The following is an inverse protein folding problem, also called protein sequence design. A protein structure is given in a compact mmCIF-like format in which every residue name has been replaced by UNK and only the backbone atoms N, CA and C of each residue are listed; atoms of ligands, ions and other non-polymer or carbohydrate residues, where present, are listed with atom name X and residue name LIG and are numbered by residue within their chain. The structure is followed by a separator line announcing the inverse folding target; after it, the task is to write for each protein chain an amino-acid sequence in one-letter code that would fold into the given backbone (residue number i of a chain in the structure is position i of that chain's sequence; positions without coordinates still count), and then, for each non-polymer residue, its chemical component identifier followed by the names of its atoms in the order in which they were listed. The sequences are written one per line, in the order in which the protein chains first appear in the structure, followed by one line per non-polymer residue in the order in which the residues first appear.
data_IF_808211339419
#
_entry.id   IF_808211339419
#
_cell.length_a   1.000
_cell.length_b   1.000
_cell.length_c   1.000
_cell.angle_alpha   90.00
_cell.angle_beta   90.00
_cell.angle_gamma   90.00
#
_symmetry.space_group_name_H-M   'P 1'
#
loop_
_entity.id
_entity.type
_entity.pdbx_description
1 polymer ?
#
# COMPACT_ATOMS: atom_id res chain seq x y z
N UNK A 1 -18.01 7.52 -36.57
CA UNK A 1 -18.99 6.61 -35.29
C UNK A 1 -17.55 6.28 -34.14
N UNK A 2 -17.69 6.92 -33.45
CA UNK A 2 -16.65 7.46 -32.47
C UNK A 2 -16.65 5.73 -31.42
N UNK A 3 -15.52 5.23 -31.28
CA UNK A 3 -15.49 3.85 -30.68
C UNK A 3 -16.08 3.78 -29.13
N UNK A 4 -16.53 5.13 -28.43
CA UNK A 4 -16.48 5.17 -27.01
C UNK A 4 -18.34 5.24 -27.00
N UNK A 5 -19.06 4.57 -27.36
CA UNK A 5 -20.55 5.16 -27.18
C UNK A 5 -20.56 3.77 -26.50
N UNK A 6 -19.99 4.04 -24.80
CA UNK A 6 -20.82 3.16 -23.54
C UNK A 6 -22.11 3.61 -23.32
N UNK A 7 -22.38 2.26 -23.63
CA UNK A 7 -23.88 2.36 -23.02
C UNK A 7 -24.25 2.56 -21.97
N UNK A 8 -24.79 3.73 -21.61
CA UNK A 8 -25.80 4.58 -20.81
C UNK A 8 -26.25 3.47 -19.92
N UNK A 9 -25.94 2.96 -19.11
CA UNK A 9 -26.76 2.40 -17.92
C UNK A 9 -27.75 3.00 -17.25
N UNK A 10 -28.88 3.40 -17.83
CA UNK A 10 -29.91 4.81 -16.78
C UNK A 10 -29.82 3.93 -15.38
N UNK A 11 -29.58 5.14 -14.75
CA UNK A 11 -29.20 4.90 -12.70
C UNK A 11 -30.70 4.89 -12.92
N UNK A 12 -31.08 3.60 -12.15
CA UNK A 12 -32.39 3.59 -11.54
C UNK A 12 -33.25 5.16 -10.95
N UNK A 13 -32.25 6.01 -10.10
CA UNK A 13 -32.60 6.77 -9.15
C UNK A 13 -33.00 8.03 -9.70
N UNK A 14 -32.70 8.11 -10.74
CA UNK A 14 -33.26 9.53 -11.60
C UNK A 14 -34.55 9.25 -11.29
N UNK A 15 -35.83 8.68 -11.58
CA UNK A 15 -37.08 8.39 -11.24
C UNK A 15 -37.05 9.09 -9.19
N UNK A 16 -37.70 9.94 -8.47
CA UNK A 16 -37.66 10.22 -7.42
C UNK A 16 -37.60 9.01 -6.54
N UNK A 17 -36.90 9.31 -5.18
CA UNK A 17 -37.60 8.94 -3.90
C UNK A 17 -37.94 7.46 -3.70
N UNK A 18 -39.26 8.01 -4.07
CA UNK A 18 -40.46 6.35 -4.46
C UNK A 18 -39.77 5.51 -5.46
N UNK A 19 -39.20 5.46 -6.45
CA UNK A 19 -38.86 4.30 -7.09
C UNK A 19 -37.79 3.65 -6.38
N UNK A 20 -36.65 4.14 -5.52
CA UNK A 20 -35.73 2.86 -5.17
C UNK A 20 -36.26 1.97 -4.38
N UNK A 21 -37.99 2.41 -3.89
CA UNK A 21 -38.30 1.72 -2.74
C UNK A 21 -38.84 0.28 -3.21
N UNK A 22 -39.12 0.33 -4.62
CA UNK A 22 -39.51 -0.68 -5.88
C UNK A 22 -38.67 -1.26 -6.36
N UNK A 23 -37.13 -0.38 -6.43
CA UNK A 23 -36.05 -1.04 -7.09
C UNK A 23 -35.59 -2.73 -6.28
N UNK A 24 -35.33 -4.23 -7.14
CA UNK A 24 -35.34 -4.93 -6.50
C UNK A 24 -33.24 -5.27 -5.38
N UNK A 25 -33.40 -5.74 -4.58
CA UNK A 25 -32.23 -5.72 -4.18
C UNK A 25 -32.37 -7.73 -4.31
N UNK A 26 -30.46 -7.80 -5.02
CA UNK A 26 -29.52 -9.08 -4.58
C UNK A 26 -29.62 -9.69 -3.85
N UNK A 27 -30.34 -10.78 -4.25
CA UNK A 27 -30.04 -12.02 -2.53
C UNK A 27 -28.89 -13.19 -2.86
N UNK A 28 -28.18 -13.41 -1.80
CA UNK A 28 -27.05 -14.22 -1.64
C UNK A 28 -27.37 -14.97 -0.56
N UNK A 29 -26.81 -16.19 -0.82
CA UNK A 29 -27.37 -16.99 0.42
C UNK A 29 -28.63 -18.02 0.87
N UNK A 30 -29.35 -17.78 0.17
CA UNK A 30 -30.81 -18.12 0.42
C UNK A 30 -31.64 -17.45 -0.45
N UNK A 31 -33.38 -18.36 -0.34
CA UNK A 31 -34.40 -17.96 -1.26
C UNK A 31 -35.33 -16.55 0.12
N UNK A 32 -35.43 -15.26 -0.56
CA UNK A 32 -36.22 -14.71 0.01
C UNK A 32 -37.56 -15.14 0.09
N UNK A 33 -37.86 -14.90 1.62
CA UNK A 33 -39.45 -14.59 2.15
C UNK A 33 -39.97 -14.12 1.20
N UNK A 34 -40.94 -14.05 0.46
CA UNK A 34 -42.18 -13.36 -0.19
C UNK A 34 -42.33 -12.03 0.78
N UNK A 35 -41.74 -10.82 0.65
CA UNK A 35 -42.15 -9.50 1.62
C UNK A 35 -42.78 -9.05 1.09
N UNK A 36 -43.77 -7.64 1.20
CA UNK A 36 -44.12 -6.94 0.51
C UNK A 36 -43.29 -5.60 0.26
N UNK A 37 -43.14 -5.42 -1.03
CA UNK A 37 -42.41 -4.22 -1.69
C UNK A 37 -40.81 -5.09 -1.44
N UNK A 38 -40.70 -6.13 -1.86
CA UNK A 38 -39.41 -6.44 -1.92
C UNK A 38 -39.77 -7.38 -3.48
N UNK A 39 -38.93 -6.86 -4.31
CA UNK A 39 -38.55 -7.45 -5.19
C UNK A 39 -37.37 -8.11 -5.65
N UNK A 40 -37.11 -9.57 -4.83
CA UNK A 40 -36.02 -10.60 -5.17
C UNK A 40 -35.27 -10.65 -6.74
N UNK A 41 -34.50 -10.27 -7.28
CA UNK A 41 -34.23 -10.71 -8.72
C UNK A 41 -32.73 -11.09 -8.45
N UNK A 42 -32.29 -12.30 -8.94
CA UNK A 42 -30.18 -12.55 -9.26
C UNK A 42 -30.98 -12.41 -10.77
N UNK A 43 -30.70 -11.26 -11.30
CA UNK A 43 -30.30 -11.63 -13.17
C UNK A 43 -29.11 -10.43 -13.07
N UNK A 44 -28.26 -10.74 -13.74
CA UNK A 44 -27.27 -9.84 -13.95
C UNK A 44 -26.94 -9.03 -14.47
N UNK A 45 -26.97 -7.51 -14.30
CA UNK A 45 -27.06 -6.47 -15.44
C UNK A 45 -28.36 -5.55 -14.82
N UNK A 46 -29.45 -6.03 -14.04
CA UNK A 46 -30.42 -5.36 -13.76
C UNK A 46 -30.39 -4.53 -12.56
N UNK A 47 -31.18 -3.45 -12.89
CA UNK A 47 -30.73 -2.39 -11.35
C UNK A 47 -31.09 -2.50 -9.95
N UNK A 48 -30.34 -2.26 -9.11
CA UNK A 48 -30.47 -3.26 -7.85
C UNK A 48 -30.20 -2.19 -6.45
N UNK A 49 -30.73 -2.11 -5.42
CA UNK A 49 -31.34 -1.01 -4.72
C UNK A 49 -30.31 -1.65 -3.52
N UNK A 50 -29.48 -2.50 -3.66
CA UNK A 50 -28.35 -3.28 -2.60
C UNK A 50 -28.85 -4.85 -2.62
N UNK A 51 -27.55 -5.26 -2.22
CA UNK A 51 -27.16 -6.68 -2.20
C UNK A 51 -27.70 -7.32 -0.49
N UNK A 52 -28.56 -8.11 0.03
CA UNK A 52 -29.05 -9.10 1.08
C UNK A 52 -28.39 -10.19 1.38
N UNK A 53 -27.78 -10.48 1.86
CA UNK A 53 -27.26 -11.91 2.61
C UNK A 53 -28.06 -12.80 3.63
N UNK A 54 -28.43 -13.57 3.29
CA UNK A 54 -30.00 -14.08 4.17
C UNK A 54 -29.27 -15.57 4.61
N UNK A 55 -28.19 -16.07 4.04
CA UNK A 55 -27.61 -17.12 4.27
C UNK A 55 -25.54 -17.00 4.44
N UNK A 56 -25.32 -18.10 4.41
CA UNK A 56 -24.01 -18.33 3.98
C UNK A 56 -23.37 -17.92 3.24
N UNK A 57 -22.14 -16.63 2.85
CA UNK A 57 -21.83 -16.10 1.40
C UNK A 57 -20.36 -15.89 1.71
N UNK A 58 -19.56 -16.40 0.98
CA UNK A 58 -17.97 -16.49 0.89
C UNK A 58 -17.68 -14.80 0.22
N UNK A 59 -16.58 -14.75 0.60
CA UNK A 59 -16.20 -13.38 -0.15
C UNK A 59 -15.91 -13.34 -1.49
N UNK A 60 -15.72 -14.41 -2.19
CA UNK A 60 -15.58 -14.72 -3.32
C UNK A 60 -17.02 -14.46 -4.22
N UNK A 61 -17.98 -15.14 -3.51
CA UNK A 61 -19.43 -14.62 -3.83
C UNK A 61 -20.30 -13.24 -3.70
N UNK A 62 -19.85 -12.69 -2.62
CA UNK A 62 -19.55 -11.69 -2.85
C UNK A 62 -19.42 -10.50 -3.84
N UNK A 63 -18.06 -10.61 -3.96
CA UNK A 63 -17.12 -10.18 -5.16
C UNK A 63 -17.82 -10.21 -6.37
N UNK A 64 -18.08 -11.31 -6.81
CA UNK A 64 -18.87 -12.03 -7.99
C UNK A 64 -19.99 -10.98 -8.15
N UNK A 65 -20.72 -11.15 -7.18
CA UNK A 65 -21.61 -10.37 -7.20
C UNK A 65 -22.00 -9.01 -7.27
N UNK A 66 -20.93 -8.33 -6.82
CA UNK A 66 -20.61 -7.30 -6.93
C UNK A 66 -19.84 -7.00 -8.65
N UNK A 67 -19.84 -7.37 -8.89
CA UNK A 67 -19.35 -7.44 -10.56
C UNK A 67 -20.41 -7.28 -11.74
N UNK A 68 -21.37 -8.07 -11.13
CA UNK A 68 -22.69 -8.03 -11.60
C UNK A 68 -23.65 -6.98 -11.46
N UNK A 69 -23.74 -6.26 -10.83
CA UNK A 69 -24.49 -5.26 -10.16
C UNK A 69 -23.96 -3.73 -10.94
N UNK A 70 -25.08 -2.84 -11.25
CA UNK A 70 -24.37 -1.90 -12.24
C UNK A 70 -24.10 -0.85 -11.63
N UNK A 71 -23.87 -0.42 -10.25
CA UNK A 71 -23.35 0.65 -9.70
C UNK A 71 -22.32 -0.67 -8.11
N UNK A 72 -21.37 -0.77 -8.41
CA UNK A 72 -20.79 -1.63 -6.72
C UNK A 72 -20.22 -0.94 -6.06
N UNK A 73 -21.48 0.52 -5.67
CA UNK A 73 -21.61 1.41 -4.13
C UNK A 73 -22.69 1.34 -3.46
N UNK A 74 -23.41 -0.10 -4.42
CA UNK A 74 -24.48 -0.56 -3.80
C UNK A 74 -24.70 -0.64 -1.88
N UNK A 75 -25.33 -0.45 -1.50
CA UNK A 75 -25.42 -0.70 0.32
C UNK A 75 -25.78 -2.54 -0.04
N UNK A 76 -25.02 -2.52 0.90
CA UNK A 76 -24.72 -4.56 1.60
C UNK A 76 -25.53 -4.74 2.74
N UNK A 77 -26.68 -5.36 3.11
CA UNK A 77 -26.44 -5.89 4.30
C UNK A 77 -26.81 -7.06 4.38
N UNK A 78 -26.29 -7.69 5.93
CA UNK A 78 -25.77 -8.97 6.21
C UNK A 78 -27.45 -9.31 7.58
N UNK A 79 -28.40 -10.39 7.11
CA UNK A 79 -28.86 -11.03 7.98
C UNK A 79 -29.08 -12.25 8.60
N UNK A 80 -27.78 -12.87 7.97
CA UNK A 80 -26.90 -14.32 8.67
C UNK A 80 -26.29 -14.01 8.98
N UNK A 81 -25.36 -12.75 9.72
CA UNK A 81 -24.20 -13.17 10.24
C UNK A 81 -22.94 -14.11 10.02
N UNK A 82 -22.81 -13.65 8.70
CA UNK A 82 -21.58 -13.93 7.91
C UNK A 82 -20.15 -13.68 8.80
N UNK A 83 -19.81 -14.39 8.92
CA UNK A 83 -18.48 -14.02 9.80
C UNK A 83 -17.11 -13.52 9.28
N UNK A 84 -16.76 -12.33 9.34
CA UNK A 84 -15.52 -12.03 8.27
C UNK A 84 -15.89 -11.03 6.97
N UNK A 85 -17.46 -11.45 7.02
CA UNK A 85 -17.85 -10.33 6.04
C UNK A 85 -18.60 -9.27 6.42
N UNK A 86 -17.66 -7.64 6.71
CA UNK A 86 -18.16 -6.56 6.40
C UNK A 86 -19.05 -5.85 5.23
N UNK A 87 -20.37 -5.84 6.43
CA UNK A 87 -21.17 -4.80 5.56
C UNK A 87 -21.44 -3.17 6.39
N UNK A 88 -22.76 -2.71 5.15
CA UNK A 88 -22.78 -1.80 5.68
C UNK A 88 -23.86 -1.63 6.77
N UNK A 89 -25.06 -2.81 6.29
CA UNK A 89 -26.11 -2.66 7.47
C UNK A 89 -25.88 -4.63 8.48
N UNK A 90 -26.39 -4.89 9.40
CA UNK A 90 -26.52 -5.97 9.84
C UNK A 90 -27.32 -5.96 10.73
N UNK A 91 -28.08 -7.35 10.86
CA UNK A 91 -29.60 -7.67 11.17
C UNK A 91 -29.64 -9.27 11.72
N UNK A 92 -30.12 -9.41 12.25
CA UNK A 92 -29.96 -10.93 13.20
C UNK A 92 -31.24 -11.88 12.31
N UNK A 93 -32.05 -11.28 11.30
CA UNK A 93 -33.17 -12.61 10.21
C UNK A 93 -33.69 -10.75 10.04
N UNK A 94 -33.87 -11.03 8.43
CA UNK A 94 -34.66 -10.68 8.23
C UNK A 94 -36.48 -10.47 7.94
N UNK A 95 -37.03 -9.34 8.27
CA UNK A 95 -38.15 -9.29 8.79
C UNK A 95 -38.94 -7.85 8.06
N UNK A 96 -40.04 -7.78 7.93
CA UNK A 96 -40.89 -6.93 7.99
C UNK A 96 -39.96 -5.01 8.45
N UNK A 97 -39.56 -5.16 10.05
CA UNK A 97 -39.01 -3.82 10.48
C UNK A 97 -37.47 -4.04 10.36
N UNK A 98 -37.11 -5.14 9.74
CA UNK A 98 -35.24 -5.20 9.72
C UNK A 98 -35.32 -4.49 8.40
N UNK A 99 -36.12 -4.71 7.69
CA UNK A 99 -36.33 -4.20 6.08
C UNK A 99 -36.40 -3.05 5.80
N UNK A 100 -37.25 -2.50 7.05
CA UNK A 100 -37.57 -0.85 6.34
C UNK A 100 -36.56 0.29 7.27
N UNK A 101 -35.55 -0.62 8.73
CA UNK A 101 -34.48 0.08 9.46
C UNK A 101 -33.59 0.16 7.99
N UNK A 102 -32.97 -1.08 7.21
CA UNK A 102 -32.35 -0.77 5.87
C UNK A 102 -32.55 -0.14 5.05
N UNK A 103 -34.00 0.34 4.62
CA UNK A 103 -34.11 0.83 3.93
C UNK A 103 -33.73 2.43 4.44
N UNK A 104 -34.85 3.22 5.43
CA UNK A 104 -34.07 4.04 6.16
C UNK A 104 -32.88 4.49 6.36
N UNK A 105 -32.19 3.21 6.46
CA UNK A 105 -30.25 3.09 6.18
C UNK A 105 -29.67 3.56 5.11
N UNK A 106 -30.22 3.03 4.14
CA UNK A 106 -29.91 2.77 2.49
C UNK A 106 -30.30 4.23 1.85
N UNK A 107 -31.42 5.20 2.25
CA UNK A 107 -32.15 6.34 1.53
C UNK A 107 -31.23 7.69 1.64
N UNK A 108 -30.79 7.96 2.44
CA UNK A 108 -29.64 8.69 2.28
C UNK A 108 -28.33 8.48 1.57
N UNK A 109 -27.50 7.22 1.41
CA UNK A 109 -26.60 6.43 0.36
C UNK A 109 -27.03 6.97 -1.11
N UNK A 110 -28.30 5.83 -1.19
CA UNK A 110 -28.78 6.26 -2.60
C UNK A 110 -28.89 7.69 -2.90
N UNK A 111 -29.27 8.24 -2.13
CA UNK A 111 -29.82 9.71 -2.90
C UNK A 111 -28.33 10.34 -3.33
N UNK A 112 -27.54 10.35 -2.28
CA UNK A 112 -26.04 11.13 -2.99
C UNK A 112 -25.30 10.32 -3.97
N UNK A 113 -25.97 8.73 -4.33
CA UNK A 113 -25.63 7.77 -5.36
C UNK A 113 -25.96 8.24 -6.67
N UNK A 114 -27.12 8.76 -6.57
CA UNK A 114 -28.35 9.40 -7.23
C UNK A 114 -27.42 11.11 -8.47
N UNK A 115 -27.07 11.57 -7.39
CA UNK A 115 -26.19 13.18 -7.66
C UNK A 115 -25.19 13.03 -9.02
N UNK A 116 -24.56 11.39 -8.44
CA UNK A 116 -23.18 11.21 -10.06
C UNK A 116 -23.81 10.75 -10.64
N UNK A 117 -23.51 10.72 -12.13
CA UNK A 117 -23.56 10.20 -12.88
C UNK A 117 -22.27 9.03 -12.84
N UNK A 118 -22.87 7.72 -12.90
CA UNK A 118 -22.10 6.28 -13.10
C UNK A 118 -21.60 6.25 -14.41
N UNK A 119 -20.33 6.96 -15.08
CA UNK A 119 -20.06 6.82 -16.06
C UNK A 119 -18.81 6.11 -15.74
N UNK A 120 -17.94 5.08 -15.73
CA UNK A 120 -16.55 4.83 -15.27
C UNK A 120 -15.95 3.96 -16.31
N UNK A 121 -15.10 4.40 -17.44
CA UNK A 121 -14.36 3.14 -18.09
C UNK A 121 -13.96 2.25 -17.26
N UNK A 122 -13.70 1.02 -18.06
CA UNK A 122 -14.08 -0.34 -17.30
C UNK A 122 -12.29 -0.11 -16.92
N UNK A 123 -11.50 0.06 -17.13
CA UNK A 123 -10.24 0.22 -16.18
C UNK A 123 -10.49 1.18 -14.56
N UNK A 124 -11.18 2.76 -14.61
CA UNK A 124 -11.16 2.88 -13.71
C UNK A 124 -12.26 2.82 -12.50
N UNK A 125 -13.23 1.57 -13.00
CA UNK A 125 -14.40 1.32 -12.45
C UNK A 125 -13.85 0.62 -10.98
N UNK A 126 -12.90 0.41 -10.22
CA UNK A 126 -12.47 -0.21 -9.16
C UNK A 126 -12.27 1.10 -8.21
N UNK A 127 -11.24 1.95 -8.76
CA UNK A 127 -11.41 3.73 -8.19
C UNK A 127 -11.95 4.10 -8.11
N UNK A 128 -12.77 4.63 -9.20
CA UNK A 128 -14.23 5.57 -8.79
C UNK A 128 -15.12 4.43 -7.92
N UNK A 129 -15.41 3.23 -8.00
CA UNK A 129 -16.10 2.97 -6.70
C UNK A 129 -15.70 2.92 -5.55
N UNK A 130 -14.43 2.87 -4.87
CA UNK A 130 -13.62 3.31 -4.03
C UNK A 130 -14.23 4.93 -3.72
N UNK A 131 -14.01 6.01 -3.96
CA UNK A 131 -14.57 7.23 -4.55
C UNK A 131 -16.01 7.51 -3.70
N UNK A 132 -17.07 6.60 -4.63
CA UNK A 132 -18.16 6.55 -4.74
C UNK A 132 -18.98 5.86 -3.14
N UNK A 133 -18.06 5.16 -2.78
CA UNK A 133 -18.37 4.70 -1.41
C UNK A 133 -18.29 5.46 -0.30
N UNK A 134 -16.54 6.21 -0.32
CA UNK A 134 -16.68 7.45 0.11
C UNK A 134 -17.84 8.89 0.32
N UNK A 135 -17.71 8.92 -0.92
CA UNK A 135 -18.87 10.08 -0.64
C UNK A 135 -20.14 9.94 -0.57
N UNK A 136 -20.75 8.57 -1.32
CA UNK A 136 -22.08 7.81 -0.38
C UNK A 136 -22.90 7.59 0.78
N UNK A 137 -21.65 7.32 1.48
CA UNK A 137 -21.83 6.88 2.68
C UNK A 137 -21.40 8.34 3.93
N UNK A 138 -21.06 9.10 3.20
CA UNK A 138 -20.49 10.71 3.90
C UNK A 138 -19.80 10.27 5.02
N UNK A 139 -18.62 10.11 4.67
CA UNK A 139 -17.67 9.40 5.72
C UNK A 139 -16.34 8.68 4.97
N UNK A 140 -15.39 8.98 6.04
CA UNK A 140 -14.15 8.06 5.54
C UNK A 140 -14.17 6.78 5.50
N UNK A 141 -13.16 6.54 4.95
CA UNK A 141 -12.80 5.19 4.44
C UNK A 141 -12.20 4.77 5.96
N UNK A 142 -12.62 3.83 6.64
CA UNK A 142 -11.62 3.85 7.91
C UNK A 142 -11.53 2.39 7.78
N UNK A 143 -10.00 2.45 8.14
CA UNK A 143 -9.01 1.37 8.61
C UNK A 143 -9.58 0.79 10.22
N UNK A 144 -10.17 -0.43 10.60
CA UNK A 144 -10.04 -0.67 11.63
C UNK A 144 -9.32 -2.65 11.86
N UNK A 145 -9.24 -2.76 13.45
CA UNK A 145 -8.55 -3.92 13.66
C UNK A 145 -9.45 -4.99 13.39
N UNK A 146 -8.67 -5.97 12.80
CA UNK A 146 -9.02 -7.62 12.07
C UNK A 146 -8.92 -8.35 12.55
N UNK A 147 -8.98 -8.78 13.54
CA UNK A 147 -7.76 -10.27 14.46
C UNK A 147 -7.95 -11.53 13.35
N UNK A 148 -9.15 -11.62 12.73
CA UNK A 148 -9.35 -12.33 11.82
C UNK A 148 -8.57 -12.90 10.46
N UNK A 149 -8.21 -11.62 9.98
CA UNK A 149 -7.25 -11.05 9.04
C UNK A 149 -6.03 -11.04 9.07
N UNK A 150 -4.88 -11.69 8.03
CA UNK A 150 -4.23 -12.10 8.19
C UNK A 150 -2.91 -10.67 8.36
N UNK A 151 -3.22 -9.59 8.18
CA UNK A 151 -3.04 -8.44 7.85
C UNK A 151 -3.55 -7.69 9.48
N UNK A 152 -4.06 -8.13 10.05
CA UNK A 152 -4.80 -7.51 11.57
C UNK A 152 -5.70 -6.35 11.46
N UNK A 153 -5.59 -5.58 10.16
CA UNK A 153 -5.90 -4.29 10.05
C UNK A 153 -6.93 -4.98 8.79
N UNK A 154 -7.81 -4.28 8.34
CA UNK A 154 -9.27 -4.50 7.51
C UNK A 154 -9.96 -2.91 7.03
N UNK A 155 -10.11 -2.83 5.79
CA UNK A 155 -11.14 -1.49 5.58
C UNK A 155 -12.56 -2.15 5.66
N UNK A 156 -13.57 -1.64 6.19
CA UNK A 156 -14.91 -2.00 6.47
C UNK A 156 -15.44 -1.84 4.78
N UNK A 157 -16.40 -2.86 3.87
CA UNK A 157 -17.08 -2.71 2.62
C UNK A 157 -16.07 -3.20 1.63
N UNK A 158 -14.37 -3.12 1.97
CA UNK A 158 -13.78 -2.82 1.01
C UNK A 158 -13.21 -4.31 0.38
N UNK A 159 -13.39 -5.58 1.39
CA UNK A 159 -13.19 -6.72 0.96
C UNK A 159 -13.45 -7.57 -0.27
N UNK A 160 -14.25 -6.62 -1.30
CA UNK A 160 -15.35 -7.06 -2.27
C UNK A 160 -14.18 -6.62 -3.73
N UNK A 161 -13.58 -5.34 -2.96
CA UNK A 161 -12.00 -4.98 -3.86
C UNK A 161 -10.88 -5.23 -3.88
N UNK A 162 -10.16 -5.71 -4.94
CA UNK A 162 -9.28 -6.59 -4.61
C UNK A 162 -8.18 -5.48 -4.78
N UNK A 163 -6.91 -5.89 -4.18
CA UNK A 163 -6.03 -4.54 -3.74
C UNK A 163 -6.09 -3.35 -3.24
N UNK A 164 -7.42 -3.31 -2.19
CA UNK A 164 -7.76 -2.14 -1.67
C UNK A 164 -6.91 -1.11 -1.24
N UNK A 165 -6.20 -1.34 -0.47
CA UNK A 165 -5.35 -1.04 -0.11
C UNK A 165 -4.55 -0.24 -0.53
N UNK A 166 -3.58 -0.39 -1.69
CA UNK A 166 -2.54 -0.14 -2.69
C UNK A 166 -3.54 1.04 -3.82
N UNK A 167 -4.95 0.30 -3.93
CA UNK A 167 -5.86 1.32 -4.26
C UNK A 167 -5.94 2.77 -3.82
N UNK A 168 -6.18 2.76 -2.54
CA UNK A 168 -6.47 3.88 -1.81
C UNK A 168 -4.94 4.51 -1.18
N UNK A 169 -4.52 3.87 -1.04
CA UNK A 169 -2.70 4.66 -0.98
C UNK A 169 -2.62 5.54 -2.83
N UNK A 170 -2.38 5.02 -3.69
CA UNK A 170 -2.67 5.41 -4.71
C UNK A 170 -3.28 6.03 -5.19
N UNK A 171 -4.70 6.54 -4.91
CA UNK A 171 -6.02 7.19 -5.21
C UNK A 171 -5.40 8.66 -3.89
N UNK A 172 -4.64 8.47 -2.82
CA UNK A 172 -3.78 9.29 -2.19
C UNK A 172 -3.13 9.95 -2.71
N UNK A 173 -2.22 9.39 -3.61
CA UNK A 173 -1.09 10.03 -4.14
C UNK A 173 -1.06 10.76 -5.16
N UNK A 174 -2.98 10.96 -6.16
CA UNK A 174 -3.45 11.62 -7.03
C UNK A 174 -4.04 12.59 -5.96
N UNK A 175 -4.06 13.22 -4.92
CA UNK A 175 -4.57 13.74 -3.72
C UNK A 175 -6.45 13.97 -3.81
N UNK A 176 -6.63 12.46 -4.73
CA UNK A 176 -8.06 12.33 -4.46
C UNK A 176 -8.43 11.93 -3.17
N UNK A 177 -7.54 11.13 -2.09
CA UNK A 177 -8.03 10.93 -1.10
C UNK A 177 -7.16 11.56 0.15
N UNK A 178 -7.43 12.29 1.05
CA UNK A 178 -6.51 12.42 2.52
C UNK A 178 -6.65 11.56 3.00
N UNK A 179 -5.13 11.01 3.40
CA UNK A 179 -4.43 9.92 4.87
C UNK A 179 -4.66 10.72 6.07
N UNK A 180 -5.08 9.67 7.04
CA UNK A 180 -5.19 9.70 8.04
C UNK A 180 -4.19 8.56 8.95
N UNK A 181 -3.26 8.76 9.74
CA UNK A 181 -2.53 7.71 10.07
C UNK A 181 -3.65 6.75 10.90
N UNK A 182 -3.81 5.66 11.24
CA UNK A 182 -4.27 4.61 12.36
C UNK A 182 -3.51 3.73 12.67
N UNK A 183 -2.88 3.23 12.09
CA UNK A 183 -1.50 1.97 13.13
C UNK A 183 -0.47 1.95 12.36
N UNK A 184 0.26 1.16 12.66
CA UNK A 184 1.58 0.71 12.04
C UNK A 184 1.77 -1.12 12.19
N UNK A 185 1.82 -1.51 11.34
CA UNK A 185 2.02 -3.16 11.96
C UNK A 185 2.73 -3.51 10.65
N UNK A 186 3.35 -4.60 11.61
CA UNK A 186 4.60 -5.51 10.65
C UNK A 186 4.41 -6.75 10.11
N UNK A 187 5.19 -7.04 9.15
CA UNK A 187 4.74 -8.15 7.87
C UNK A 187 5.47 -9.14 8.13
N UNK A 188 5.83 -10.70 8.22
CA UNK A 188 6.61 -11.18 8.08
C UNK A 188 7.49 -11.14 6.35
N UNK A 189 8.44 -11.19 7.02
CA UNK A 189 9.36 -11.36 5.06
C UNK A 189 9.16 -12.35 4.37
N UNK A 190 8.45 -13.77 4.71
CA UNK A 190 7.89 -14.82 3.98
C UNK A 190 6.27 -14.89 3.41
N UNK A 191 5.65 -14.57 4.49
CA UNK A 191 4.28 -14.94 4.18
C UNK A 191 3.49 -13.42 4.05
N UNK A 192 4.16 -12.71 4.65
CA UNK A 192 3.43 -10.83 4.37
C UNK A 192 2.58 -11.03 5.54
N UNK A 193 2.24 -11.90 6.16
CA UNK A 193 1.41 -12.17 7.65
C UNK A 193 2.15 -11.19 8.55
N UNK A 194 0.74 -10.44 8.96
CA UNK A 194 1.12 -9.24 10.30
C UNK A 194 0.68 -9.82 11.97
N UNK A 195 0.14 -11.32 11.70
CA UNK A 195 -0.02 -12.18 12.93
C UNK A 195 2.10 -12.34 13.30
N UNK A 196 2.49 -11.52 14.64
CA UNK A 196 3.67 -11.86 14.37
C UNK A 196 3.61 -11.88 16.20
N UNK A 197 4.00 -13.12 16.81
CA UNK A 197 4.16 -13.19 18.50
C UNK A 197 6.01 -12.25 18.50
N UNK A 198 5.75 -10.86 19.14
CA UNK A 198 7.06 -10.47 19.42
C UNK A 198 7.71 -11.22 20.68
N UNK A 199 8.93 -11.27 20.64
CA UNK A 199 9.50 -11.91 22.00
C UNK A 199 10.89 -11.05 22.07
N UNK A 200 11.66 -11.47 23.27
CA UNK A 200 13.23 -10.70 23.46
C UNK A 200 13.66 -12.32 23.47
N UNK A 201 15.13 -12.12 22.43
CA UNK A 201 15.48 -13.08 21.96
C UNK A 201 17.30 -12.81 22.83
N UNK A 202 18.06 -13.41 22.67
CA UNK A 202 18.95 -13.55 22.77
C UNK A 202 20.21 -13.45 21.30
N UNK A 203 21.26 -12.31 21.13
CA UNK A 203 21.40 -11.64 19.90
C UNK A 203 22.44 -12.77 19.60
N UNK A 204 22.84 -13.47 19.99
CA UNK A 204 23.90 -14.70 19.91
C UNK A 204 23.30 -15.92 19.12
N UNK A 205 21.84 -16.49 19.49
CA UNK A 205 21.30 -17.55 18.89
C UNK A 205 19.72 -17.48 19.17
N UNK A 206 19.46 -16.53 19.23
CA UNK A 206 17.85 -16.24 18.74
C UNK A 206 16.93 -16.93 20.11
N UNK A 207 17.76 -17.47 21.07
CA UNK A 207 16.91 -18.11 21.85
C UNK A 207 15.89 -16.98 22.95
N UNK A 208 14.43 -17.07 23.39
CA UNK A 208 13.96 -16.27 24.46
C UNK A 208 14.24 -16.89 25.63
N UNK A 209 14.83 -17.74 26.05
CA UNK A 209 15.24 -18.14 27.84
C UNK A 209 16.36 -17.58 28.13
N UNK A 210 15.73 -16.13 28.87
CA UNK A 210 16.12 -15.02 28.69
C UNK A 210 15.88 -15.01 30.75
N UNK A 211 17.33 -14.93 31.23
CA UNK A 211 17.27 -14.26 32.61
C UNK A 211 18.49 -12.91 32.88
N UNK A 212 17.46 -12.35 33.94
CA UNK A 212 18.14 -10.48 34.24
C UNK A 212 18.60 -11.24 35.85
N UNK A 213 20.14 -11.00 35.38
CA UNK A 213 20.75 -11.23 36.34
C UNK A 213 21.99 -10.08 36.61
N UNK A 214 22.18 -9.55 38.22
CA UNK A 214 22.68 -8.87 38.40
C UNK A 214 23.74 -8.82 38.16
N UNK A 215 25.05 -7.69 37.56
CA UNK A 215 26.48 -7.48 37.08
C UNK A 215 27.35 -7.53 38.34
N UNK A 216 27.70 -8.36 38.77
CA UNK A 216 28.77 -8.17 39.88
C UNK A 216 30.09 -8.08 39.35
N UNK A 217 30.89 -6.95 39.63
CA UNK A 217 32.23 -6.11 39.66
C UNK A 217 32.73 -6.07 40.83
N UNK A 218 33.55 -6.88 41.15
CA UNK A 218 35.08 -7.13 42.09
C UNK A 218 36.21 -6.32 42.20
N UNK A 219 36.15 -5.43 42.83
CA UNK A 219 36.76 -3.88 42.69
C UNK A 219 38.57 -4.52 42.67
N UNK A 220 38.75 -5.59 43.42
CA UNK A 220 40.56 -5.15 43.90
C UNK A 220 40.92 -6.29 42.27
N UNK A 221 40.12 -7.10 42.02
CA UNK A 221 40.93 -7.37 40.31
C UNK A 221 40.42 -7.43 38.94
N UNK A 222 39.10 -6.06 39.11
CA UNK A 222 38.42 -5.79 38.30
C UNK A 222 37.42 -6.62 37.38
N UNK A 223 37.31 -8.30 38.10
CA UNK A 223 35.76 -8.79 37.09
C UNK A 223 34.87 -8.51 37.43
N UNK A 224 34.32 -9.08 36.06
CA UNK A 224 32.29 -8.37 36.20
C UNK A 224 31.71 -9.36 35.36
N UNK A 225 30.99 -9.99 35.81
CA UNK A 225 30.31 -11.49 34.93
C UNK A 225 28.56 -11.74 36.07
N UNK A 226 27.95 -11.88 35.40
CA UNK A 226 26.57 -12.31 36.63
C UNK A 226 27.04 -12.80 37.64
N UNK A 227 26.03 -12.52 38.30
CA UNK A 227 25.91 -13.08 40.10
C UNK A 227 26.34 -14.29 39.78
N UNK A 228 25.05 -14.98 39.05
CA UNK A 228 25.56 -16.67 38.94
C UNK A 228 26.82 -17.42 38.78
N UNK A 229 27.79 -16.16 37.75
CA UNK A 229 29.48 -16.74 37.76
C UNK A 229 30.42 -16.29 38.69
N UNK A 230 29.77 -15.96 40.06
CA UNK A 230 30.21 -15.80 41.37
C UNK A 230 29.74 -16.36 42.53
N UNK A 231 28.63 -16.97 41.96
CA UNK A 231 27.80 -18.31 42.93
C UNK A 231 28.34 -19.26 43.88
N UNK A 232 28.93 -19.48 44.53
CA UNK A 232 29.38 -21.03 45.01
C UNK A 232 28.77 -21.42 46.59
N UNK A 233 27.65 -22.18 46.51
CA UNK A 233 26.52 -22.26 47.12
C UNK A 233 25.92 -21.14 47.98
N UNK A 234 25.91 -20.54 48.88
CA UNK A 234 25.81 -19.41 49.68
C UNK A 234 26.61 -18.00 49.66
N UNK A 235 27.59 -18.28 49.11
CA UNK A 235 28.67 -16.94 49.30
C UNK A 235 29.20 -17.02 47.74
N UNK A 236 29.67 -15.54 47.58
CA UNK A 236 30.16 -15.13 46.26
C UNK A 236 31.60 -15.71 46.42
N UNK A 237 32.02 -15.87 45.14
CA UNK A 237 33.82 -16.11 45.25
C UNK A 237 33.76 -15.68 43.51
N UNK A 238 35.07 -14.94 43.54
CA UNK A 238 35.36 -14.36 42.24
C UNK A 238 36.28 -15.49 41.70
N UNK A 239 35.93 -15.67 40.05
CA UNK A 239 36.08 -16.44 38.94
C UNK A 239 37.56 -16.70 38.82
N UNK A 240 38.06 -15.08 38.51
CA UNK A 240 39.35 -14.91 38.46
C UNK A 240 40.16 -14.94 39.20
N UNK A 241 40.26 -14.49 40.24
CA UNK A 241 41.18 -14.91 41.39
C UNK A 241 40.55 -15.17 42.47
N UNK A 242 39.27 -16.43 42.99
CA UNK A 242 39.03 -16.83 43.17
C UNK A 242 39.20 -16.49 45.12
N UNK A 243 38.82 -15.65 45.28
CA UNK A 243 38.62 -14.64 46.30
C UNK A 243 37.21 -14.58 46.70
N UNK A 244 36.71 -14.64 47.87
CA UNK A 244 35.56 -14.68 48.55
C UNK A 244 35.13 -13.52 48.90
N UNK A 245 34.13 -12.81 48.21
CA UNK A 245 33.42 -11.56 48.45
C UNK A 245 32.17 -11.34 49.51
N UNK A 246 32.97 -10.36 50.41
CA UNK A 246 31.78 -10.40 51.60
C UNK A 246 31.49 -9.29 52.02
N UNK A 247 31.63 -7.89 51.60
CA UNK A 247 30.97 -6.93 51.93
C UNK A 247 30.66 -6.34 50.52
N UNK A 248 29.32 -6.03 50.24
CA UNK A 248 28.96 -5.25 49.43
C UNK A 248 29.51 -3.94 49.36
N UNK A 249 30.15 -3.25 48.54
CA UNK A 249 30.50 -1.40 48.50
C UNK A 249 31.64 -1.37 48.79
N UNK A 250 32.63 -2.35 49.47
CA UNK A 250 33.87 -2.68 49.57
C UNK A 250 34.98 -3.60 49.51
N UNK A 251 34.36 -4.85 48.89
CA UNK A 251 34.76 -6.33 47.91
C UNK A 251 34.52 -6.42 46.57
N UNK A 252 33.19 -5.79 46.46
CA UNK A 252 32.17 -5.97 45.12
C UNK A 252 30.89 -4.85 44.94
N UNK A 253 30.89 -4.31 44.07
CA UNK A 253 29.28 -3.79 43.87
C UNK A 253 28.70 -4.18 42.82
N UNK A 254 27.04 -4.07 42.58
CA UNK A 254 25.92 -4.15 41.37
C UNK A 254 25.62 -3.40 40.67
N UNK A 255 26.95 -2.51 39.47
CA UNK A 255 26.94 -1.57 39.04
C UNK A 255 25.14 -1.72 38.35
N UNK A 256 25.17 -2.96 37.54
CA UNK A 256 23.52 -3.09 36.66
C UNK A 256 23.19 -4.45 36.76
N UNK A 257 22.17 -4.29 35.69
CA UNK A 257 21.76 -5.99 35.25
C UNK A 257 22.20 -6.43 34.02
N UNK A 258 22.55 -7.82 34.20
CA UNK A 258 22.99 -8.49 32.34
C UNK A 258 21.79 -9.19 32.03
N UNK A 259 21.48 -9.82 31.00
CA UNK A 259 20.79 -10.28 30.42
C UNK A 259 21.58 -12.18 30.22
N UNK A 260 21.13 -12.70 30.82
CA UNK A 260 22.25 -14.09 30.65
C UNK A 260 21.11 -15.12 29.69
N UNK A 261 21.57 -15.81 28.38
CA UNK A 261 20.81 -16.38 28.09
C UNK A 261 20.88 -18.50 28.60
N UNK A 262 20.11 -18.55 28.79
CA UNK A 262 20.26 -19.89 29.72
C UNK A 262 20.06 -20.92 28.51
N UNK A 263 20.17 -20.60 26.87
CA UNK A 263 20.45 -21.74 25.93
C UNK A 263 21.75 -21.68 25.45
N UNK A 264 22.45 -20.70 25.23
CA UNK A 264 23.87 -20.96 25.10
C UNK A 264 24.96 -19.97 26.34
N UNK A 265 24.69 -19.81 27.10
CA UNK A 265 25.60 -18.79 28.36
C UNK A 265 25.70 -17.95 27.71
N UNK A 266 25.42 -16.82 26.62
CA UNK A 266 26.13 -15.61 26.62
C UNK A 266 25.07 -14.44 27.53
N UNK A 267 26.48 -13.30 27.80
CA UNK A 267 26.14 -12.64 28.56
C UNK A 267 25.65 -11.12 27.63
N UNK A 268 24.56 -10.49 27.76
CA UNK A 268 23.87 -9.27 26.83
C UNK A 268 23.75 -8.19 27.93
N UNK A 269 23.83 -6.79 27.95
CA UNK A 269 23.56 -5.67 28.54
C UNK A 269 21.81 -5.63 28.09
N UNK A 270 21.63 -5.48 26.84
CA UNK A 270 20.10 -5.48 26.18
C UNK A 270 19.56 -6.40 25.57
N UNK A 271 18.49 -8.02 25.72
CA UNK A 271 17.81 -8.37 24.36
C UNK A 271 17.79 -7.76 23.35
N UNK A 272 17.47 -8.37 21.82
CA UNK A 272 17.10 -8.11 21.05
C UNK A 272 15.92 -8.77 20.74
N UNK A 273 14.43 -7.60 20.39
CA UNK A 273 13.19 -7.92 19.64
C UNK A 273 13.19 -9.47 18.79
N UNK A 274 12.68 -9.78 18.24
CA UNK A 274 12.28 -11.14 16.87
C UNK A 274 11.43 -11.44 17.15
N UNK A 275 10.64 -10.95 16.01
CA UNK A 275 9.34 -11.51 15.51
C UNK A 275 9.21 -13.74 15.29
N UNK A 276 8.27 -14.09 15.49
CA UNK A 276 7.93 -15.92 15.39
C UNK A 276 6.44 -15.11 14.34
N UNK A 277 6.52 -15.77 13.18
CA UNK A 277 5.37 -15.68 12.55
C UNK A 277 3.97 -16.90 12.56
N UNK A 278 2.69 -16.42 13.47
CA UNK A 278 2.26 -17.32 13.66
C UNK A 278 1.25 -18.00 12.24
N UNK A 279 1.49 -17.99 11.65
CA UNK A 279 1.17 -18.83 10.12
C UNK A 279 1.60 -19.52 9.73
N UNK A 280 3.28 -18.77 9.59
CA UNK A 280 4.41 -19.51 8.35
C UNK A 280 5.41 -20.43 9.48
N UNK A 281 5.67 -19.90 11.07
CA UNK A 281 6.41 -20.71 12.14
C UNK A 281 8.08 -19.81 11.45
N UNK A 282 8.50 -18.94 10.42
CA UNK A 282 9.40 -18.48 10.53
C UNK A 282 9.38 -17.14 11.79
N UNK A 283 10.71 -16.71 12.12
CA UNK A 283 11.46 -16.36 13.10
C UNK A 283 12.45 -15.24 12.14
N UNK A 284 12.27 -14.16 12.67
CA UNK A 284 12.96 -12.98 12.14
C UNK A 284 13.24 -11.93 12.77
N UNK A 285 14.65 -11.17 12.89
CA UNK A 285 14.80 -9.88 14.09
C UNK A 285 13.61 -8.78 13.52
N UNK A 286 13.11 -8.11 14.51
CA UNK A 286 12.78 -7.44 14.39
C UNK A 286 12.77 -5.82 13.41
N UNK A 287 14.30 -5.71 13.01
CA UNK A 287 15.08 -4.98 11.86
C UNK A 287 14.38 -5.75 10.91
N UNK A 288 14.30 -6.83 10.32
CA UNK A 288 14.49 -7.31 8.87
C UNK A 288 12.73 -7.37 8.88
N UNK A 289 11.47 -6.93 9.58
CA UNK A 289 10.22 -6.90 9.35
C UNK A 289 10.14 -5.53 8.53
N UNK A 290 9.16 -6.36 7.44
CA UNK A 290 8.82 -4.61 6.67
C UNK A 290 7.52 -3.61 7.11
N UNK A 291 7.69 -2.83 7.60
CA UNK A 291 6.62 -1.70 8.40
C UNK A 291 5.16 -1.65 7.18
N UNK A 292 3.99 -1.67 7.40
CA UNK A 292 2.93 -1.61 6.79
C UNK A 292 2.30 -0.14 7.93
N UNK A 293 2.25 0.65 6.90
CA UNK A 293 1.30 1.83 7.62
C UNK A 293 -0.06 1.38 6.64
N UNK A 294 -1.23 1.94 8.06
CA UNK A 294 -2.74 2.11 7.46
C UNK A 294 -3.10 3.32 7.84
N UNK A 295 -4.16 3.78 7.15
CA UNK A 295 -4.97 4.84 6.76
C UNK A 295 -6.25 5.29 6.95
N UNK A 296 -6.64 5.74 7.15
CA UNK A 296 -8.08 6.44 7.30
C UNK A 296 -8.34 7.08 5.87
N UNK A 297 -9.23 7.11 5.20
CA UNK A 297 -9.06 8.24 3.84
C UNK A 297 -10.25 8.99 3.49
N UNK A 298 -10.25 10.11 3.53
CA UNK A 298 -11.21 11.30 3.56
C UNK A 298 -11.31 11.35 2.27
N UNK A 299 -12.49 11.93 1.04
CA UNK A 299 -12.67 12.19 0.08
C UNK A 299 -12.42 13.99 -0.42
N UNK A 300 -11.33 13.99 -1.14
CA UNK A 300 -10.86 15.55 -1.36
C UNK A 300 -11.79 16.17 -2.35
N UNK A 301 -11.86 17.64 -2.75
CA UNK A 301 -12.68 17.97 -3.73
C UNK A 301 -12.03 17.93 -4.91
N UNK A 302 -10.76 17.26 -5.02
CA UNK A 302 -10.30 16.84 -6.45
C UNK A 302 -10.96 15.18 -6.92
N UNK A 303 -11.38 14.61 -5.24
CA UNK A 303 -11.94 13.35 -5.69
C UNK A 303 -13.08 13.86 -5.58
N UNK A 304 -14.34 14.45 -5.47
CA UNK A 304 -15.24 14.75 -5.85
C UNK A 304 -15.56 15.19 -7.05
N UNK A 305 -14.19 16.30 -7.77
CA UNK A 305 -14.26 16.60 -9.32
C UNK A 305 -14.11 15.32 -10.29
N UNK A 306 -13.12 14.38 -9.84
CA UNK A 306 -13.00 13.28 -10.48
C UNK A 306 -14.28 12.52 -10.39
N UNK A 307 -15.17 12.06 -9.53
CA UNK A 307 -16.79 11.32 -9.45
C UNK A 307 -17.43 12.21 -10.45
N UNK A 308 -17.64 13.69 -10.12
CA UNK A 308 -18.40 14.18 -11.25
C UNK A 308 -18.00 14.19 -12.75
N UNK A 309 -16.67 13.99 -13.14
CA UNK A 309 -15.79 13.63 -14.73
C UNK A 309 -16.44 12.17 -14.95
N UNK A 310 -16.31 11.21 -13.84
CA UNK A 310 -16.50 10.10 -14.32
C UNK A 310 -15.11 9.56 -14.68
N UNK A 311 -14.21 9.89 -14.88
CA UNK A 311 -12.63 10.18 -14.80
C UNK A 311 -11.32 10.13 -13.74
N UNK A 312 -10.51 9.47 -13.88
CA UNK A 312 -9.78 9.72 -12.93
C UNK A 312 -8.53 10.57 -13.67
N UNK A 313 -8.00 11.55 -12.69
CA UNK A 313 -7.00 12.29 -13.68
C UNK A 313 -5.68 11.17 -14.03
N UNK A 314 -5.72 11.37 -15.28
CA UNK A 314 -4.45 10.52 -16.21
C UNK A 314 -3.07 11.11 -15.74
N UNK A 315 -2.31 9.89 -15.64
CA UNK A 315 -1.04 10.54 -15.08
C UNK A 315 -0.28 11.12 -16.32
N UNK A 316 -0.11 12.52 -15.91
CA UNK A 316 0.83 13.28 -16.81
C UNK A 316 2.27 13.32 -16.00
N UNK A 317 2.90 13.17 -16.45
CA UNK A 317 4.55 13.05 -15.95
C UNK A 317 5.18 14.57 -15.72
N UNK A 318 4.56 15.01 -16.81
CA UNK A 318 4.83 16.77 -17.19
C UNK A 318 4.82 17.54 -15.70
N UNK A 319 4.02 17.58 -15.22
CA UNK A 319 3.91 18.55 -13.51
C UNK A 319 4.48 17.59 -12.69
N UNK A 320 4.86 16.25 -12.76
CA UNK A 320 5.88 15.77 -11.66
C UNK A 320 7.31 16.43 -12.17
N UNK A 321 7.54 16.34 -13.08
CA UNK A 321 9.13 17.10 -13.35
C UNK A 321 9.06 18.46 -13.27
N UNK A 322 7.82 18.96 -13.53
CA UNK A 322 8.03 20.38 -12.97
C UNK A 322 8.74 20.55 -11.61
N UNK A 323 8.19 20.04 -10.70
CA UNK A 323 8.73 20.02 -10.04
C UNK A 323 10.13 20.58 -9.33
N UNK A 324 11.08 19.54 -10.20
CA UNK A 324 12.25 19.46 -9.58
C UNK A 324 13.09 20.68 -10.71
N UNK A 325 12.34 21.66 -11.26
CA UNK A 325 13.30 22.68 -12.26
C UNK A 325 14.41 22.56 -13.15
N UNK A 326 13.98 20.97 -13.63
CA UNK A 326 15.40 20.60 -14.66
C UNK A 326 13.98 19.71 -15.60
N UNK A 327 13.07 19.70 -15.60
CA UNK A 327 11.91 19.00 -16.70
C UNK A 327 11.30 20.13 -17.60
N UNK A 328 11.39 19.79 -18.68
CA UNK A 328 11.33 20.91 -19.98
C UNK A 328 10.69 20.03 -21.00
N UNK A 329 10.02 21.17 -21.64
CA UNK A 329 8.98 20.28 -22.45
C UNK A 329 9.74 19.78 -23.55
N UNK A 330 9.14 18.97 -24.28
CA UNK A 330 10.07 18.20 -25.35
C UNK A 330 10.41 19.21 -26.16
N UNK A 331 10.23 20.06 -26.80
CA UNK A 331 10.74 21.22 -27.42
C UNK A 331 11.87 21.87 -26.92
N UNK A 332 12.20 22.26 -25.91
CA UNK A 332 12.44 23.17 -24.79
C UNK A 332 13.69 21.97 -24.94
N UNK A 333 13.63 20.68 -24.02
CA UNK A 333 14.46 19.60 -24.06
C UNK A 333 15.53 19.53 -25.68
N UNK A 334 14.82 19.44 -26.55
CA UNK A 334 15.20 19.45 -27.94
C UNK A 334 16.61 20.28 -28.32
N UNK A 335 16.12 21.66 -27.85
CA UNK A 335 16.70 22.65 -28.01
C UNK A 335 17.99 22.72 -27.00
N UNK A 336 17.74 22.56 -25.73
CA UNK A 336 19.01 22.11 -24.69
C UNK A 336 19.83 21.06 -25.46
N UNK A 337 19.49 19.90 -25.83
CA UNK A 337 20.16 18.72 -26.24
C UNK A 337 20.81 19.05 -27.60
N UNK A 338 20.31 19.47 -28.45
CA UNK A 338 20.92 20.25 -29.56
C UNK A 338 21.99 21.19 -29.32
N UNK A 339 22.01 22.20 -28.51
CA UNK A 339 22.64 22.75 -27.88
C UNK A 339 24.02 22.44 -27.09
N UNK A 340 23.77 21.37 -26.40
CA UNK A 340 24.77 20.53 -25.91
C UNK A 340 26.03 19.74 -26.90
N UNK A 341 25.30 18.99 -27.60
CA UNK A 341 25.57 18.56 -28.68
C UNK A 341 26.69 19.00 -29.50
N UNK A 342 26.22 20.41 -29.50
CA UNK A 342 26.71 21.32 -30.56
C UNK A 342 28.23 21.87 -29.35
N UNK A 343 28.10 22.33 -28.51
CA UNK A 343 28.97 22.42 -27.53
C UNK A 343 30.36 21.17 -27.05
N UNK A 344 29.43 19.66 -26.87
CA UNK A 344 30.28 18.55 -27.21
C UNK A 344 31.15 18.87 -28.25
N UNK A 345 30.31 19.12 -29.55
CA UNK A 345 31.68 18.41 -30.41
C UNK A 345 32.72 19.75 -30.77
N UNK A 346 32.17 20.81 -30.53
CA UNK A 346 33.30 22.30 -30.56
C UNK A 346 34.42 21.79 -29.69
N UNK A 347 33.96 21.53 -28.23
CA UNK A 347 35.48 21.08 -27.59
C UNK A 347 35.02 19.91 -27.02
N UNK A 348 35.37 19.13 -28.11
CA UNK A 348 35.08 17.43 -27.89
C UNK A 348 35.00 17.12 -26.10
N UNK A 349 33.91 17.46 -25.50
CA UNK A 349 33.45 16.81 -24.01
C UNK A 349 32.79 15.91 -24.84
N UNK A 350 32.16 14.97 -23.65
CA UNK A 350 30.93 13.72 -23.79
C UNK A 350 30.16 14.60 -23.51
N UNK A 351 28.93 14.10 -24.41
CA UNK A 351 27.41 14.77 -24.06
C UNK A 351 26.62 12.81 -23.97
N UNK A 352 26.18 12.85 -23.66
CA UNK A 352 25.02 11.46 -23.25
C UNK A 352 23.58 11.85 -23.30
N UNK A 353 22.82 11.33 -23.97
CA UNK A 353 21.42 10.99 -24.49
C UNK A 353 20.77 10.14 -23.60
N UNK A 354 20.01 9.87 -22.61
CA UNK A 354 18.89 8.36 -22.76
C UNK A 354 17.78 8.16 -22.07
N UNK A 355 17.14 7.14 -22.60
CA UNK A 355 15.89 6.76 -22.55
C UNK A 355 15.59 5.95 -21.36
N UNK A 356 14.70 6.13 -20.53
CA UNK A 356 14.48 5.31 -19.78
C UNK A 356 12.81 4.81 -20.22
N UNK A 357 12.22 3.40 -20.19
CA UNK A 357 11.18 3.17 -20.59
C UNK A 357 10.84 2.29 -19.52
N UNK A 358 9.41 1.66 -19.05
CA UNK A 358 9.10 0.95 -18.45
C UNK A 358 8.10 0.08 -19.56
N UNK A 359 9.07 -0.98 -19.80
CA UNK A 359 8.27 -2.29 -20.38
C UNK A 359 7.18 -2.97 -20.52
N UNK A 360 6.71 -2.79 -19.28
CA UNK A 360 5.17 -3.83 -19.11
C UNK A 360 4.42 -3.33 -18.54
N UNK A 361 4.11 -1.78 -18.45
CA UNK A 361 3.63 -1.11 -17.95
C UNK A 361 1.88 -1.33 -18.07
N UNK A 362 1.68 -1.82 -19.45
CA UNK A 362 0.25 -2.13 -19.90
C UNK A 362 -0.14 -3.47 -19.28
N UNK A 363 1.01 -4.49 -18.98
CA UNK A 363 0.10 -5.77 -18.29
C UNK A 363 0.19 -5.52 -16.88
N UNK A 364 0.94 -4.94 -16.54
CA UNK A 364 1.01 -4.34 -15.00
C UNK A 364 -0.57 -3.97 -14.48
N UNK A 365 -0.91 -2.92 -15.85
CA UNK A 365 -2.53 -2.00 -15.73
C UNK A 365 -3.58 -2.91 -15.42
N UNK A 366 -3.33 -3.82 -16.47
CA UNK A 366 -4.39 -5.11 -16.21
C UNK A 366 -4.21 -5.93 -14.80
N UNK A 367 -3.46 -6.26 -14.21
CA UNK A 367 -2.99 -7.29 -13.06
C UNK A 367 -3.62 -6.54 -11.28
N UNK A 368 -2.74 -4.78 -11.48
CA UNK A 368 -2.99 -4.13 -10.99
C UNK A 368 -3.92 -2.78 -11.01
N UNK A 369 -4.52 -2.68 -11.78
CA UNK A 369 -5.39 -1.34 -11.97
C UNK A 369 -4.43 -0.31 -12.19
N UNK A 370 -4.95 0.86 -13.22
CA UNK A 370 -3.95 1.98 -13.65
C UNK A 370 -3.72 2.79 -12.54
N UNK A 371 -4.44 2.99 -11.81
CA UNK A 371 -3.82 3.91 -10.90
C UNK A 371 -2.93 3.38 -9.46
N UNK A 372 -2.80 2.32 -9.26
CA UNK A 372 -1.91 1.57 -8.76
C UNK A 372 -0.17 1.92 -9.59
N UNK A 373 -0.75 1.17 -10.84
CA UNK A 373 0.69 1.41 -11.96
C UNK A 373 0.74 2.82 -12.19
N UNK A 374 0.14 3.89 -12.17
CA UNK A 374 0.23 5.09 -12.05
C UNK A 374 1.16 5.92 -11.25
N UNK A 375 0.74 5.18 -9.19
CA UNK A 375 1.66 5.77 -8.77
C UNK A 375 2.71 5.15 -8.78
N UNK A 376 2.97 4.21 -8.77
CA UNK A 376 4.09 3.21 -8.61
C UNK A 376 5.48 3.80 -9.75
N UNK A 377 4.41 4.24 -11.30
CA UNK A 377 5.77 5.07 -12.34
C UNK A 377 5.79 6.02 -11.49
N UNK A 378 5.25 6.83 -11.38
CA UNK A 378 5.07 8.40 -10.57
C UNK A 378 6.32 8.54 -9.42
N UNK A 379 6.61 7.47 -8.47
CA UNK A 379 7.39 7.17 -7.95
C UNK A 379 8.69 6.98 -7.82
N UNK A 380 8.87 5.94 -9.53
CA UNK A 380 9.85 5.10 -10.25
C UNK A 380 10.97 6.83 -10.76
N UNK A 381 9.38 7.90 -11.34
CA UNK A 381 10.28 8.77 -11.83
C UNK A 381 11.00 10.12 -10.70
N UNK A 382 10.35 10.24 -9.71
CA UNK A 382 10.80 10.76 -8.83
C UNK A 382 11.70 10.21 -7.81
N UNK A 383 12.10 9.06 -7.82
CA UNK A 383 13.28 8.64 -7.43
C UNK A 383 14.46 8.25 -8.51
N UNK A 384 14.39 8.15 -10.09
CA UNK A 384 14.73 8.36 -10.61
C UNK A 384 15.58 9.75 -11.15
N UNK A 385 14.73 11.28 -11.00
CA UNK A 385 15.15 12.48 -10.91
C UNK A 385 16.04 13.08 -9.82
N UNK A 386 15.40 12.45 -8.44
CA UNK A 386 15.81 12.86 -7.65
C UNK A 386 17.33 12.19 -7.07
N UNK A 387 17.72 11.44 -8.03
CA UNK A 387 19.88 10.71 -8.28
C UNK A 387 20.33 11.21 -9.18
N UNK A 388 19.72 12.40 -9.98
CA UNK A 388 20.55 12.82 -11.23
C UNK A 388 20.90 14.39 -10.52
N UNK A 389 21.56 14.64 -11.27
CA UNK A 389 22.88 15.77 -11.08
C UNK A 389 22.04 17.22 -11.16
N UNK A 390 22.12 18.58 -10.70
CA UNK A 390 21.48 19.61 -11.28
C UNK A 390 22.25 20.09 -12.82
N UNK A 391 22.48 19.64 -13.29
CA UNK A 391 23.19 19.69 -14.75
C UNK A 391 22.50 18.80 -15.82
N UNK A 392 22.01 17.87 -14.82
CA UNK A 392 21.25 16.64 -15.92
C UNK A 392 19.63 17.45 -15.75
N UNK A 393 19.45 16.93 -17.43
CA UNK A 393 17.95 17.40 -17.50
C UNK A 393 16.73 16.70 -17.90
N UNK A 394 15.85 16.69 -17.72
CA UNK A 394 14.92 15.78 -18.38
C UNK A 394 13.65 16.04 -19.49
N UNK A 395 12.98 15.05 -20.06
CA UNK A 395 11.69 15.76 -20.35
C UNK A 395 10.18 14.24 -20.62
N UNK A 396 9.37 14.38 -20.49
CA UNK A 396 8.83 13.24 -20.88
C UNK A 396 8.85 12.87 -22.26
N UNK A 397 9.05 11.46 -22.66
CA UNK A 397 9.15 10.99 -23.79
C UNK A 397 7.39 10.03 -24.15
N UNK A 398 6.72 9.97 -24.03
CA UNK A 398 5.40 9.07 -23.83
C UNK A 398 4.85 9.00 -22.85
N UNK A 399 3.67 8.03 -22.30
CA UNK A 399 3.31 7.56 -21.23
C UNK A 399 4.36 6.79 -20.50
N UNK A 400 5.04 6.12 -20.48
CA UNK A 400 5.90 5.06 -20.09
C UNK A 400 7.54 5.48 -20.38
N UNK A 401 8.06 6.64 -20.22
CA UNK A 401 9.60 6.79 -21.09
C UNK A 401 9.38 8.26 -20.56
N UNK A 402 10.76 8.17 -20.55
CA UNK A 402 11.46 10.06 -20.29
C UNK A 402 12.97 9.71 -21.14
N UNK A 403 13.37 11.04 -21.50
CA UNK A 403 14.56 11.67 -22.18
C UNK A 403 15.44 12.12 -21.20
N UNK A 404 16.57 11.83 -20.60
CA UNK A 404 18.06 12.72 -19.49
C UNK A 404 18.85 12.83 -20.81
N UNK A 405 18.82 14.02 -20.51
CA UNK A 405 20.50 14.50 -20.70
C UNK A 405 21.58 14.53 -20.17
N UNK A 406 22.65 14.20 -20.26
CA UNK A 406 24.07 13.78 -19.41
C UNK A 406 24.95 14.94 -20.30
N UNK A 407 25.00 16.35 -19.76
CA UNK A 407 26.10 17.32 -20.41
C UNK A 407 27.73 16.48 -19.66
N UNK A 408 28.54 16.59 -20.31
CA UNK A 408 30.05 16.46 -19.38
C UNK A 408 30.35 14.97 -19.44
N UNK A 409 29.19 14.05 -19.83
CA UNK A 409 29.02 12.56 -19.07
C UNK A 409 29.13 12.37 -20.26
N UNK A 410 30.14 10.35 -20.87
CA UNK A 410 30.16 9.70 -21.37
C UNK A 410 28.28 8.45 -21.25
N UNK A 411 28.42 7.99 -22.48
CA UNK A 411 27.48 7.28 -22.34
C UNK A 411 27.58 6.14 -21.76
N UNK A 412 28.87 5.72 -21.24
CA UNK A 412 29.25 4.52 -20.05
C UNK A 412 28.97 5.24 -19.10
N UNK A 413 29.49 6.68 -18.49
CA UNK A 413 28.95 6.96 -17.04
C UNK A 413 27.53 7.05 -16.89
N UNK A 414 26.80 7.12 -18.17
CA UNK A 414 25.33 7.12 -17.83
C UNK A 414 24.66 6.24 -17.79
N UNK A 415 25.21 5.27 -18.18
CA UNK A 415 24.80 3.90 -18.17
C UNK A 415 24.98 3.57 -16.42
N UNK A 416 25.87 3.64 -15.85
CA UNK A 416 26.67 3.53 -14.63
C UNK A 416 25.26 3.95 -13.69
N UNK A 417 24.77 5.48 -14.12
CA UNK A 417 24.18 6.14 -13.33
C UNK A 417 22.41 5.46 -13.54
N UNK A 418 22.51 5.08 -14.54
CA UNK A 418 20.75 4.61 -14.78
C UNK A 418 20.81 2.80 -14.01
N UNK A 419 21.81 2.31 -14.03
CA UNK A 419 21.99 1.17 -13.43
C UNK A 419 21.45 1.67 -11.88
N UNK A 420 22.48 2.48 -10.97
CA UNK A 420 21.91 2.96 -9.75
C UNK A 420 21.01 3.31 -9.56
N UNK A 421 19.90 4.12 -11.08
CA UNK A 421 18.80 4.35 -10.52
C UNK A 421 17.45 3.32 -10.59
N UNK A 422 17.79 2.15 -11.67
CA UNK A 422 17.76 1.10 -11.17
C UNK A 422 17.16 0.07 -10.26
N UNK A 423 18.39 0.09 -9.40
CA UNK A 423 18.19 -0.34 -7.77
C UNK A 423 17.80 0.52 -7.02
N UNK A 424 17.37 1.54 -6.74
CA UNK A 424 17.06 2.18 -6.28
C UNK A 424 15.42 2.33 -6.65
N UNK A 425 15.00 2.67 -7.80
CA UNK A 425 13.86 2.56 -7.63
C UNK A 425 13.32 1.02 -8.22
N UNK A 426 13.80 -0.29 -7.45
CA UNK A 426 12.97 -1.52 -7.52
C UNK A 426 13.39 -1.52 -6.06
N UNK A 427 13.98 -1.17 -5.11
CA UNK A 427 13.72 -0.78 -3.60
C UNK A 427 12.67 0.02 -3.40
N UNK A 428 12.39 0.97 -3.94
CA UNK A 428 11.42 1.96 -3.15
C UNK A 428 10.12 1.66 -3.83
N UNK A 429 9.83 0.79 -5.03
CA UNK A 429 8.59 1.25 -5.88
C UNK A 429 8.30 -0.57 -5.64
N UNK A 430 6.93 -0.67 -4.97
CA UNK A 430 6.61 -2.50 -4.72
C UNK A 430 6.30 -2.81 -5.74
N UNK A 431 6.06 -2.18 -7.23
CA UNK A 431 5.43 -3.03 -8.39
C UNK A 431 6.62 -3.63 -9.15
N UNK A 432 6.69 -4.50 -9.73
CA UNK A 432 7.83 -5.25 -10.27
C UNK A 432 8.35 -4.56 -11.81
N UNK A 433 8.39 -2.78 -11.81
CA UNK A 433 8.73 -2.71 -12.94
C UNK A 433 9.80 -3.02 -13.58
N UNK A 434 9.32 -2.95 -15.33
CA UNK A 434 10.96 -3.38 -15.86
C UNK A 434 11.12 -2.57 -16.52
N UNK A 435 12.24 -1.95 -16.09
CA UNK A 435 12.72 -0.45 -16.58
C UNK A 435 13.84 -1.08 -17.54
N UNK A 436 13.54 -0.83 -18.84
CA UNK A 436 14.62 -0.90 -19.66
C UNK A 436 15.61 0.69 -19.82
N UNK A 437 16.54 0.70 -20.45
CA UNK A 437 17.69 2.00 -19.96
C UNK A 437 18.26 1.74 -21.87
N UNK A 438 18.17 2.55 -22.31
CA UNK A 438 18.68 2.64 -23.85
C UNK A 438 19.58 4.16 -23.85
N UNK A 439 21.00 3.92 -24.09
CA UNK A 439 21.87 5.84 -23.73
C UNK A 439 22.50 6.04 -25.23
N UNK A 440 22.86 6.80 -25.77
CA UNK A 440 23.90 6.83 -26.73
C UNK A 440 24.59 8.10 -26.18
N UNK A 441 25.92 8.19 -27.19
CA UNK A 441 26.89 9.50 -27.11
C UNK A 441 27.09 10.15 -28.86
N UNK A 442 27.34 11.48 -28.63
CA UNK A 442 27.35 12.37 -30.00
C UNK A 442 26.84 11.63 -31.10
N UNK A 443 26.54 11.37 -32.43
CA UNK A 443 25.83 11.54 -33.29
C UNK A 443 24.56 10.62 -33.17
N UNK A 444 25.06 9.33 -32.73
CA UNK A 444 24.41 8.47 -32.31
C UNK A 444 23.07 9.02 -30.97
N UNK A 445 23.80 10.01 -30.16
CA UNK A 445 22.26 10.90 -28.91
C UNK A 445 21.35 11.51 -30.19
N UNK A 446 21.53 12.20 -31.30
CA UNK A 446 20.75 12.98 -32.19
C UNK A 446 19.92 11.78 -32.52
N UNK A 447 20.09 10.76 -32.93
CA UNK A 447 18.66 9.85 -33.29
C UNK A 447 17.93 9.40 -32.33
N UNK A 448 18.22 9.68 -30.66
CA UNK A 448 17.41 9.28 -30.24
C UNK A 448 16.18 10.12 -30.00
N UNK A 449 16.49 11.90 -30.29
CA UNK A 449 15.84 13.03 -30.59
C UNK A 449 14.78 12.90 -31.46
N UNK A 450 15.17 11.75 -33.01
CA UNK A 450 14.43 12.28 -34.49
C UNK A 450 13.35 10.73 -34.07
N UNK A 451 12.46 10.88 -33.23
CA UNK A 451 11.54 9.97 -33.42
C UNK A 451 10.08 10.64 -33.32
N UNK A 452 9.69 10.80 -34.97
CA UNK A 452 8.44 10.82 -35.41
C UNK A 452 7.02 10.22 -34.29
#
# INVERSE_FOLDING_TARGET
MDPYDTAVVDNPVTAGTDSVLSTPCLVLGGTSPPLPGISCRATPGSPCAGILMLGAVTPAQLADALLEVPDPAVPIADFAGNPGLRCDFAGERLNPPALAAFRDFSTPIWRRLAELPFRAAPEDRAELTLLRIAYSRDAAIEASFAPDSSRLVDYRLLGRISAARQRLEALADLDLLRRQFFTRTHACGRCESSRLHAYEACPACGSGNLVDEPLVHHYRCGSQAPESRFADGRLLVCPKCRRELRHFGVDYGKPGIVVVCRGCGAVEDEPVANFACLDCAAVTPSTDSSPTDWHHYELTEEGLRALHDGRLPRLNIAPVLQRYGRAFSPREFNLLAAEALSVARRYERPFALARLTVGNIDQLRRELGPVVVDSAFRLAIDTSVGLLRNSDFVTPDGPASMLIGFPETSAALAAKVLDRVKKEVAIVVAAPLEIAVTTAEGERAAALLDRE
#
